data_IF_261984508029
#
_entry.id   IF_261984508029
#
_cell.length_a   1.000
_cell.length_b   1.000
_cell.length_c   1.000
_cell.angle_alpha   90.00
_cell.angle_beta   90.00
_cell.angle_gamma   90.00
#
_symmetry.space_group_name_H-M   'P 1'
#
loop_
_entity.id
_entity.type
_entity.pdbx_description
1 polymer ?
#
# COMPACT_ATOMS: atom_id res chain seq x y z
N UNK A 1 -44.88 14.71 -16.41
CA UNK A 1 -44.14 16.28 -16.24
C UNK A 1 -43.34 15.85 -14.37
N UNK A 2 -42.10 15.00 -14.93
CA UNK A 2 -40.93 15.35 -14.87
C UNK A 2 -40.46 16.11 -14.14
N UNK A 3 -39.61 15.58 -13.41
CA UNK A 3 -38.27 16.12 -13.15
C UNK A 3 -37.96 15.39 -11.50
N UNK A 4 -37.08 14.30 -11.67
CA UNK A 4 -35.88 14.39 -11.92
C UNK A 4 -34.81 15.09 -10.73
N UNK A 5 -34.64 14.46 -9.93
CA UNK A 5 -33.34 13.38 -9.26
C UNK A 5 -32.22 14.62 -9.53
N UNK A 6 -30.88 14.13 -8.36
CA UNK A 6 -29.53 14.80 -8.52
C UNK A 6 -29.33 15.30 -6.51
N UNK A 7 -28.42 15.20 -5.99
CA UNK A 7 -26.97 14.77 -6.38
C UNK A 7 -26.54 14.07 -5.01
N UNK A 8 -26.16 12.81 -5.50
CA UNK A 8 -25.24 11.59 -4.85
C UNK A 8 -24.06 12.42 -4.36
N UNK A 9 -24.41 12.64 -3.01
CA UNK A 9 -23.24 12.90 -2.37
C UNK A 9 -22.36 11.23 -2.39
N UNK A 10 -21.24 11.90 -3.52
CA UNK A 10 -20.12 10.93 -3.35
C UNK A 10 -19.22 10.81 -2.09
N UNK A 11 -19.44 9.68 -1.74
CA UNK A 11 -18.90 9.25 -0.40
C UNK A 11 -17.66 8.81 -0.90
N UNK A 12 -16.33 9.22 -0.65
CA UNK A 12 -14.92 9.52 -1.14
C UNK A 12 -14.59 7.77 -0.77
N UNK A 13 -14.84 7.36 -1.79
CA UNK A 13 -14.54 5.84 -1.30
C UNK A 13 -12.73 5.36 -1.67
N UNK A 14 -12.44 5.35 -0.28
CA UNK A 14 -10.96 5.13 -0.08
C UNK A 14 -10.71 4.10 -0.88
N UNK A 15 -9.32 4.84 -1.68
CA UNK A 15 -8.98 3.92 -2.75
C UNK A 15 -8.56 2.79 -2.21
N UNK A 16 -8.56 1.20 -2.55
CA UNK A 16 -8.11 0.20 -2.28
C UNK A 16 -7.02 0.21 -1.93
N UNK A 17 -6.53 -1.10 -0.78
CA UNK A 17 -5.26 -1.59 -0.65
C UNK A 17 -4.95 -2.48 -1.27
N UNK A 18 -3.89 -3.06 -2.50
CA UNK A 18 -3.91 -4.69 -2.84
C UNK A 18 -2.54 -5.23 -1.89
N UNK A 19 -1.87 -4.31 -1.66
CA UNK A 19 -0.57 -4.96 -0.87
C UNK A 19 -0.03 -3.48 0.43
N UNK A 20 -0.08 -4.49 1.16
CA UNK A 20 0.83 -3.50 2.37
C UNK A 20 2.34 -4.56 2.78
N UNK A 21 3.00 -3.27 2.85
CA UNK A 21 4.19 -3.71 3.15
C UNK A 21 4.38 -2.44 4.71
N UNK A 22 5.18 -3.54 5.44
CA UNK A 22 5.30 -3.57 7.07
C UNK A 22 6.91 -2.99 6.91
N UNK A 23 7.52 -2.20 6.84
CA UNK A 23 9.15 -1.66 7.65
C UNK A 23 9.18 -1.59 8.79
N UNK A 24 9.52 -1.88 9.33
CA UNK A 24 10.45 -1.99 10.61
C UNK A 24 11.28 -0.49 11.43
N UNK A 25 11.96 -0.99 10.54
CA UNK A 25 12.79 0.70 10.57
C UNK A 25 12.90 1.58 9.67
N UNK A 26 13.12 3.19 10.05
CA UNK A 26 12.71 4.49 9.82
C UNK A 26 13.43 4.48 8.24
N UNK A 27 14.83 3.79 7.89
CA UNK A 27 15.36 4.12 6.54
C UNK A 27 14.64 2.90 5.79
N UNK A 28 14.34 1.68 6.29
CA UNK A 28 13.74 1.19 5.18
C UNK A 28 12.04 1.39 4.78
N UNK A 29 11.51 2.20 5.57
CA UNK A 29 10.50 2.85 5.22
C UNK A 29 10.60 3.54 4.66
N UNK A 30 11.63 4.37 4.75
CA UNK A 30 12.37 5.91 3.95
C UNK A 30 13.00 5.53 2.34
N UNK A 31 13.15 4.17 2.22
CA UNK A 31 13.80 3.74 0.91
C UNK A 31 12.68 3.30 0.60
N UNK A 32 11.76 2.75 0.70
CA UNK A 32 10.38 2.64 0.17
C UNK A 32 9.26 3.66 -0.46
N UNK A 33 9.47 5.01 0.04
CA UNK A 33 9.39 5.92 0.15
C UNK A 33 9.39 7.00 -1.30
N UNK A 34 11.19 6.48 -1.25
CA UNK A 34 11.67 7.32 -2.33
C UNK A 34 11.76 6.01 -3.22
N UNK A 35 11.05 5.09 -3.41
CA UNK A 35 11.12 4.06 -4.87
C UNK A 35 9.83 4.68 -5.64
N UNK A 36 10.15 4.97 -7.14
CA UNK A 36 9.58 5.91 -8.38
C UNK A 36 9.21 4.63 -9.28
N UNK A 37 10.22 3.83 -9.76
CA UNK A 37 10.34 2.87 -10.56
C UNK A 37 9.19 1.84 -10.43
N UNK A 38 8.63 1.51 -11.79
CA UNK A 38 7.46 0.96 -11.73
C UNK A 38 5.64 1.59 -10.99
N UNK A 39 6.34 3.10 -10.50
CA UNK A 39 5.58 3.60 -10.41
C UNK A 39 4.30 4.29 -11.46
N UNK A 40 3.19 4.43 -11.67
CA UNK A 40 1.97 5.33 -12.58
C UNK A 40 2.86 6.46 -13.00
N UNK A 41 3.05 6.71 -13.76
CA UNK A 41 3.44 8.44 -13.97
C UNK A 41 2.92 9.28 -13.23
N UNK A 42 3.22 10.60 -12.66
CA UNK A 42 2.28 11.46 -11.70
C UNK A 42 1.66 11.38 -11.03
N UNK A 43 2.11 9.74 -10.49
CA UNK A 43 1.36 9.64 -8.95
C UNK A 43 3.03 9.74 -8.11
N UNK A 44 2.28 10.09 -6.50
CA UNK A 44 3.17 10.32 -6.05
C UNK A 44 2.98 9.20 -4.54
N UNK A 45 3.70 9.39 -3.38
CA UNK A 45 3.63 8.65 -2.35
C UNK A 45 2.62 9.43 -1.34
N UNK A 46 1.38 9.39 -1.09
CA UNK A 46 0.27 10.27 -0.13
C UNK A 46 0.29 9.77 0.89
N UNK A 47 0.56 10.15 1.92
CA UNK A 47 -0.17 10.42 3.47
C UNK A 47 -1.35 9.87 3.34
N UNK A 48 -1.61 8.59 4.49
CA UNK A 48 -3.07 8.47 4.40
C UNK A 48 -3.10 9.21 5.68
N UNK A 49 -4.35 9.68 6.01
CA UNK A 49 -4.99 10.34 7.28
C UNK A 49 -3.51 10.82 8.40
N UNK A 50 -4.34 11.29 9.41
CA UNK A 50 -3.40 11.27 10.60
C UNK A 50 -2.88 10.40 11.62
N UNK A 51 -2.44 9.04 10.54
CA UNK A 51 -2.65 8.06 11.74
C UNK A 51 -1.71 7.53 12.01
N UNK A 52 -1.29 6.77 13.25
CA UNK A 52 -0.58 6.20 13.94
C UNK A 52 -0.66 5.07 13.76
N UNK A 53 0.27 4.22 13.27
CA UNK A 53 1.49 4.11 12.71
C UNK A 53 1.78 5.19 11.30
N UNK A 54 2.51 5.56 10.57
CA UNK A 54 2.45 6.60 9.28
C UNK A 54 2.49 5.60 8.45
N UNK A 55 1.28 6.04 7.56
CA UNK A 55 0.94 5.05 6.54
C UNK A 55 0.96 6.17 5.39
N UNK A 56 2.13 5.63 4.09
CA UNK A 56 1.97 6.01 2.57
C UNK A 56 1.37 5.14 1.90
N UNK A 57 0.56 6.03 0.78
CA UNK A 57 0.33 5.18 -0.69
C UNK A 57 0.72 5.22 -1.54
N UNK A 58 0.67 4.39 -2.60
CA UNK A 58 1.19 5.00 -3.98
C UNK A 58 0.65 3.98 -4.96
N UNK A 59 0.33 4.27 -6.34
CA UNK A 59 -0.04 3.46 -7.46
C UNK A 59 0.95 2.89 -8.32
N UNK A 60 1.64 1.68 -8.60
CA UNK A 60 2.26 0.86 -9.08
C UNK A 60 1.51 0.37 -10.59
N UNK A 61 2.47 0.11 -12.08
CA UNK A 61 1.90 -0.33 -12.84
C UNK A 61 2.24 -1.76 -12.69
N UNK A 62 1.59 -2.24 -13.23
CA UNK A 62 1.89 -4.15 -13.49
C UNK A 62 1.42 -4.64 -15.00
N UNK A 63 1.81 -5.69 -15.40
CA UNK A 63 1.46 -6.02 -16.43
C UNK A 63 0.18 -6.31 -16.42
N UNK A 64 -0.78 -6.82 -15.21
CA UNK A 64 -2.00 -7.07 -15.22
C UNK A 64 -2.65 -5.87 -14.36
N UNK A 65 -2.12 -4.88 -14.49
CA UNK A 65 -3.06 -3.51 -14.31
C UNK A 65 -2.45 -2.80 -13.07
N UNK A 66 -3.29 -1.78 -12.40
CA UNK A 66 -2.50 -0.80 -11.22
C UNK A 66 -2.32 -1.70 -9.64
N UNK A 67 -1.75 -1.80 -8.99
CA UNK A 67 -1.57 -2.09 -7.59
C UNK A 67 -1.47 -0.87 -6.91
N UNK A 68 -1.97 -1.36 -5.86
CA UNK A 68 -2.28 -0.10 -4.98
C UNK A 68 -1.34 -0.79 -3.36
N UNK A 69 -0.67 0.24 -3.68
CA UNK A 69 0.64 -0.09 -2.47
C UNK A 69 0.55 0.87 -1.45
N UNK A 70 0.69 0.39 -0.22
CA UNK A 70 0.45 1.11 1.27
C UNK A 70 1.80 0.50 1.90
N UNK A 71 2.71 1.43 2.62
CA UNK A 71 3.88 1.11 3.41
C UNK A 71 3.20 1.61 4.78
N UNK A 72 4.08 1.08 5.92
CA UNK A 72 3.54 1.57 7.17
C UNK A 72 5.05 1.10 7.95
N UNK A 73 4.90 2.31 8.87
CA UNK A 73 6.21 2.23 9.60
C UNK A 73 6.00 1.69 10.60
N UNK A 74 6.43 0.38 11.17
CA UNK A 74 6.11 -0.43 12.37
C UNK A 74 6.49 0.42 13.97
N UNK A 75 6.10 0.14 14.63
CA UNK A 75 6.27 0.60 16.30
C UNK A 75 8.13 0.62 16.67
N UNK A 76 8.62 -0.53 16.03
CA UNK A 76 9.57 -1.25 16.49
C UNK A 76 9.86 -2.15 15.80
N UNK A 77 10.96 -2.99 15.81
CA UNK A 77 11.49 -4.46 15.43
C UNK A 77 10.95 -5.62 16.08
N UNK A 78 10.87 -6.35 15.18
CA UNK A 78 10.00 -7.22 15.49
C UNK A 78 8.91 -7.86 14.82
N UNK A 79 8.03 -9.55 14.57
CA UNK A 79 7.20 -9.72 14.24
C UNK A 79 5.74 -9.18 15.09
N UNK A 80 5.89 -9.19 16.60
CA UNK A 80 4.70 -8.37 17.47
C UNK A 80 4.52 -6.93 16.81
N UNK A 81 5.63 -6.02 16.56
CA UNK A 81 5.75 -4.85 16.46
C UNK A 81 4.83 -5.07 15.03
N UNK A 82 5.15 -5.81 14.13
CA UNK A 82 5.06 -5.30 13.00
C UNK A 82 3.70 -6.24 12.67
N UNK A 83 2.94 -7.08 13.12
CA UNK A 83 1.78 -7.62 13.28
C UNK A 83 0.59 -6.55 13.93
N UNK A 84 1.13 -5.68 15.00
CA UNK A 84 0.41 -4.16 15.68
C UNK A 84 0.39 -3.10 14.78
N UNK A 85 1.15 -3.01 13.95
CA UNK A 85 1.02 -1.73 12.91
C UNK A 85 0.50 -2.06 11.93
N UNK A 86 0.42 -3.83 11.15
CA UNK A 86 -0.61 -3.90 10.23
C UNK A 86 -1.89 -4.00 10.81
N UNK A 87 -2.30 -4.92 11.63
CA UNK A 87 -3.61 -5.34 11.96
C UNK A 87 -4.78 -4.02 11.84
N UNK A 88 -4.59 -2.99 12.54
CA UNK A 88 -5.49 -1.91 11.89
C UNK A 88 -5.78 -1.49 10.85
N UNK A 89 -4.78 -1.67 10.29
CA UNK A 89 -4.99 -1.50 8.35
C UNK A 89 -5.47 -2.66 7.93
N UNK A 90 -5.28 -3.64 7.91
CA UNK A 90 -6.07 -4.97 7.31
C UNK A 90 -7.37 -4.97 7.59
N UNK A 91 -8.15 -4.66 8.83
CA UNK A 91 -8.86 -4.24 9.49
C UNK A 91 -9.56 -3.32 8.93
N UNK A 92 -9.44 -2.20 8.81
CA UNK A 92 -9.65 -1.40 7.57
C UNK A 92 -9.60 -1.19 6.32
N UNK A 93 -9.07 -2.42 5.73
CA UNK A 93 -9.57 -2.76 4.42
C UNK A 93 -9.58 -4.19 4.23
N UNK A 94 -10.46 -4.49 5.30
CA UNK A 94 -11.07 -5.61 5.00
C UNK A 94 -12.79 -5.64 3.76
N UNK A 95 -12.23 -6.42 3.20
CA UNK A 95 -13.50 -6.14 1.74
C UNK A 95 -12.83 -7.18 1.13
N UNK A 96 -13.95 -6.68 0.01
CA UNK A 96 -14.07 -8.02 -1.34
C UNK A 96 -12.54 -8.31 -1.92
N UNK A 97 -11.38 -7.98 -1.48
CA UNK A 97 -10.36 -8.40 -2.04
C UNK A 97 -9.05 -8.46 -0.93
N UNK A 98 -8.60 -9.26 -0.80
CA UNK A 98 -7.89 -10.04 0.04
C UNK A 98 -6.21 -8.92 -0.45
N UNK A 99 -5.92 -8.57 1.03
CA UNK A 99 -4.60 -7.67 0.96
C UNK A 99 -3.27 -8.58 1.42
N UNK A 100 -2.31 -8.54 0.61
CA UNK A 100 -1.30 -9.14 0.78
C UNK A 100 -0.74 -8.21 1.41
N UNK A 101 -0.30 -8.95 3.00
CA UNK A 101 0.66 -8.68 4.07
C UNK A 101 2.38 -9.26 4.04
N UNK A 102 3.06 -8.03 3.60
CA UNK A 102 4.60 -8.45 3.58
C UNK A 102 5.37 -7.41 4.55
N UNK A 103 6.16 -8.08 5.15
CA UNK A 103 7.24 -7.58 6.45
C UNK A 103 8.50 -7.66 5.50
N UNK A 104 9.46 -6.27 5.30
CA UNK A 104 10.82 -5.83 5.01
C UNK A 104 11.61 -7.06 6.08
N UNK A 105 12.43 -7.70 5.39
CA UNK A 105 13.21 -8.92 5.95
C UNK A 105 14.46 -7.86 5.58
N UNK A 106 14.74 -7.06 5.02
CA UNK A 106 16.27 -6.30 5.16
C UNK A 106 15.81 -5.46 3.77
N UNK A 107 17.08 -4.26 3.88
CA UNK A 107 17.04 -3.50 2.66
C UNK A 107 17.29 -4.22 0.92
N UNK A 108 18.11 -4.95 1.08
CA UNK A 108 18.07 -6.05 0.42
C UNK A 108 17.18 -6.68 -0.74
N UNK A 109 15.68 -6.57 0.26
CA UNK A 109 14.42 -7.40 -0.58
C UNK A 109 13.75 -6.18 -1.54
N UNK A 110 14.31 -4.82 -1.33
CA UNK A 110 13.59 -4.27 -2.52
C UNK A 110 14.18 -4.09 -4.02
N UNK A 111 14.92 -5.48 -4.22
CA UNK A 111 15.57 -6.27 -5.20
C UNK A 111 14.50 -7.34 -5.53
N UNK A 112 14.32 -8.02 -4.59
CA UNK A 112 13.08 -8.80 -4.79
C UNK A 112 11.63 -8.59 -4.69
N UNK A 113 11.21 -6.75 -4.78
CA UNK A 113 10.18 -6.89 -5.61
C UNK A 113 10.14 -6.56 -7.13
N UNK A 114 11.80 -6.31 -8.06
CA UNK A 114 11.43 -6.57 -9.36
C UNK A 114 11.50 -8.23 -9.54
N UNK A 115 11.94 -8.93 -8.80
CA UNK A 115 11.83 -10.23 -9.20
C UNK A 115 10.45 -10.64 -8.96
N UNK A 116 9.38 -10.17 -7.94
CA UNK A 116 8.14 -10.42 -7.74
C UNK A 116 7.23 -10.28 -8.95
N UNK A 117 7.82 -9.41 -9.50
CA UNK A 117 7.48 -8.01 -10.76
C UNK A 117 7.35 -9.38 -11.70
N UNK A 118 8.70 -10.09 -12.31
CA UNK A 118 8.78 -10.95 -12.97
C UNK A 118 8.56 -12.42 -12.65
N UNK A 119 8.30 -12.60 -11.37
CA UNK A 119 6.96 -13.76 -11.06
C UNK A 119 5.93 -14.09 -11.67
N UNK A 120 5.18 -12.81 -11.22
CA UNK A 120 3.65 -12.44 -11.93
C UNK A 120 3.21 -12.02 -13.14
N UNK A 121 4.42 -11.77 -13.92
CA UNK A 121 4.42 -11.64 -15.62
C UNK A 121 4.76 -12.71 -16.30
N UNK A 122 5.66 -14.14 -15.66
CA UNK A 122 5.49 -15.15 -16.05
C UNK A 122 4.54 -16.36 -15.71
N UNK A 123 3.22 -15.78 -15.42
CA UNK A 123 1.95 -16.76 -15.22
C UNK A 123 0.85 -16.03 -15.86
#
# INVERSE_FOLDING_TARGET
MSSDHVNSGSAKSRPPIDVLIVAAVKDEWAAVVGVHTGAVPDSEWTPLDDSKPEVHTRLFQTTRGNLHVAVVQAFGMGGPQAAIAAAPLLERYKGDRPVKCTRMKSLTAIADLDEARTSLDAQ
#
